data_IF_660440031228
#
_entry.id   IF_660440031228
#
_cell.length_a   1.000
_cell.length_b   1.000
_cell.length_c   1.000
_cell.angle_alpha   90.00
_cell.angle_beta   90.00
_cell.angle_gamma   90.00
#
_symmetry.space_group_name_H-M   'P 1'
#
loop_
_entity.id
_entity.type
_entity.pdbx_description
1 polymer ?
#
# COMPACT_ATOMS: atom_id res chain seq x y z
N UNK A 1 -2.04 5.55 -7.28
CA UNK A 1 -0.61 5.09 -6.89
C UNK A 1 -0.47 4.99 -4.95
N UNK A 2 -0.06 4.23 -4.84
CA UNK A 2 -0.12 3.65 -2.90
C UNK A 2 0.34 4.77 -2.22
N UNK A 3 0.92 5.76 -2.44
CA UNK A 3 1.27 7.20 -1.58
C UNK A 3 0.26 8.33 -1.45
N UNK A 4 -0.35 8.11 -2.14
CA UNK A 4 -1.60 9.19 -2.22
C UNK A 4 -2.70 8.53 -1.30
N UNK A 5 -3.22 6.59 -1.88
CA UNK A 5 -3.78 5.74 -1.05
C UNK A 5 -3.62 5.94 0.62
N UNK A 6 -2.14 5.77 1.22
CA UNK A 6 -1.70 5.99 2.62
C UNK A 6 -2.30 7.09 3.23
N UNK A 7 -2.23 8.65 1.99
CA UNK A 7 -3.07 9.38 2.63
C UNK A 7 -4.25 10.18 2.60
N UNK A 8 -5.13 9.31 1.71
CA UNK A 8 -6.40 9.53 1.90
C UNK A 8 -7.66 8.22 2.46
N UNK A 9 -7.02 7.52 2.37
CA UNK A 9 -7.36 6.28 3.26
C UNK A 9 -7.35 5.77 4.77
N UNK A 10 -8.48 5.57 5.48
CA UNK A 10 -8.02 5.12 6.94
C UNK A 10 -8.03 3.08 6.85
N UNK A 11 -8.70 2.26 5.50
CA UNK A 11 -8.73 1.56 5.36
C UNK A 11 -8.20 0.97 4.06
N UNK A 12 -7.65 -0.18 3.73
CA UNK A 12 -7.33 -0.96 2.99
C UNK A 12 -8.13 -2.26 2.74
N UNK A 13 -8.52 -2.77 1.40
CA UNK A 13 -8.50 -4.00 0.92
C UNK A 13 -7.75 -4.53 0.23
N UNK A 14 -6.93 -5.56 -0.42
CA UNK A 14 -6.29 -5.98 -1.19
C UNK A 14 -6.57 -7.07 -1.67
N UNK A 15 -7.09 -7.36 -2.70
CA UNK A 15 -7.84 -8.43 -3.95
C UNK A 15 -6.61 -9.37 -4.33
N UNK A 16 -6.80 -10.57 -4.85
CA UNK A 16 -6.13 -11.26 -5.41
C UNK A 16 -6.87 -12.56 -6.09
N UNK A 17 -7.37 -12.49 -7.31
CA UNK A 17 -8.12 -13.42 -8.00
C UNK A 17 -9.21 -13.07 -7.31
N UNK A 18 -9.75 -12.29 -7.18
CA UNK A 18 -11.42 -11.65 -6.91
C UNK A 18 -11.62 -12.30 -5.04
N UNK A 19 -10.35 -12.79 -4.70
CA UNK A 19 -10.58 -12.73 -2.97
C UNK A 19 -9.75 -12.13 -2.18
N UNK A 20 -10.27 -12.26 -0.82
CA UNK A 20 -9.15 -10.43 -0.26
C UNK A 20 -8.21 -11.54 0.20
N UNK A 21 -6.84 -10.93 0.16
CA UNK A 21 -5.86 -11.49 0.35
C UNK A 21 -5.46 -10.75 1.26
N UNK A 22 -5.61 -9.20 1.87
CA UNK A 22 -5.29 -8.70 3.02
C UNK A 22 -6.17 -7.34 3.47
N UNK A 23 -6.52 -7.39 4.68
CA UNK A 23 -7.22 -6.23 4.67
C UNK A 23 -6.59 -5.53 5.94
N UNK A 24 -6.89 -4.36 6.14
CA UNK A 24 -6.48 -3.10 7.69
C UNK A 24 -6.49 -1.79 7.27
N UNK A 25 -6.10 -1.56 8.59
CA UNK A 25 -5.25 0.63 8.47
C UNK A 25 -4.60 0.23 7.08
N UNK A 26 -4.96 1.45 6.07
CA UNK A 26 -3.86 1.94 5.28
C UNK A 26 -2.81 1.94 5.37
N UNK A 27 -2.29 2.63 6.55
CA UNK A 27 -1.01 2.70 6.58
C UNK A 27 -0.19 1.45 6.77
N UNK A 28 -0.55 0.52 7.96
CA UNK A 28 0.00 -0.49 7.93
C UNK A 28 0.02 -1.55 6.97
N UNK A 29 -0.97 -1.79 6.12
CA UNK A 29 -1.46 -2.99 5.32
C UNK A 29 0.27 -2.29 4.15
N UNK A 30 0.52 -0.70 4.11
CA UNK A 30 1.00 0.21 2.69
C UNK A 30 2.82 -0.21 3.61
N UNK A 31 2.29 0.13 4.67
CA UNK A 31 3.91 -0.37 5.33
C UNK A 31 4.37 -1.32 5.93
N UNK A 32 3.25 -2.37 5.93
CA UNK A 32 4.21 -3.72 6.63
C UNK A 32 3.11 -4.90 5.54
N UNK A 33 3.06 -4.89 4.48
CA UNK A 33 2.15 -5.79 4.19
C UNK A 33 2.56 -7.24 4.62
N UNK A 34 1.60 -7.98 4.30
CA UNK A 34 1.22 -9.40 5.27
C UNK A 34 1.40 -10.41 4.20
N UNK A 35 0.70 -9.92 3.10
CA UNK A 35 0.76 -10.88 1.82
C UNK A 35 1.49 -10.48 1.07
N UNK A 36 1.59 -11.88 -0.24
CA UNK A 36 2.67 -11.83 -1.27
C UNK A 36 2.13 -11.19 -2.05
N UNK A 37 0.76 -10.52 -2.53
CA UNK A 37 -0.01 -9.52 -3.17
C UNK A 37 0.68 -8.02 -2.56
N UNK A 38 0.41 -7.86 -1.48
CA UNK A 38 0.90 -6.77 -0.75
C UNK A 38 1.87 -6.70 -1.17
N UNK A 39 2.88 -7.50 -0.91
CA UNK A 39 4.46 -7.18 -0.90
C UNK A 39 4.99 -6.88 -2.33
N UNK A 40 4.01 -7.42 -2.85
CA UNK A 40 4.40 -7.05 -4.90
C UNK A 40 4.01 -5.81 -4.71
N UNK A 41 2.78 -5.07 -4.54
CA UNK A 41 2.25 -4.19 -4.99
C UNK A 41 3.52 -2.93 -4.47
N UNK A 42 3.28 -2.95 -2.96
CA UNK A 42 4.31 -2.26 -2.34
C UNK A 42 5.47 -1.93 -3.45
N UNK A 43 6.32 -3.11 -3.69
CA UNK A 43 7.76 -3.21 -4.18
C UNK A 43 7.82 -2.33 -5.41
N UNK A 44 6.21 -2.84 -5.88
CA UNK A 44 6.31 -2.17 -7.47
C UNK A 44 5.88 -0.96 -7.57
N UNK A 45 5.09 -0.39 -6.56
CA UNK A 45 5.52 1.87 -6.02
C UNK A 45 6.23 2.12 -6.74
N UNK A 46 6.25 3.21 -7.11
CA UNK A 46 7.59 3.80 -7.51
C UNK A 46 7.77 4.79 -5.83
N UNK A 47 9.15 4.50 -4.92
CA UNK A 47 9.17 5.28 -3.88
C UNK A 47 9.09 6.77 -3.95
N UNK A 48 8.52 7.59 -3.76
CA UNK A 48 8.04 9.05 -3.84
C UNK A 48 9.34 9.41 -2.99
N UNK A 49 10.40 9.79 -3.69
CA UNK A 49 11.49 10.37 -3.31
C UNK A 49 10.68 11.81 -3.34
N UNK A 50 10.47 12.22 -1.96
CA UNK A 50 9.77 13.66 -1.35
C UNK A 50 11.27 14.40 -1.58
N UNK A 51 11.25 14.89 -3.28
CA UNK A 51 12.30 16.24 -3.01
C UNK A 51 11.73 17.23 -2.19
N UNK A 52 12.64 17.14 -0.58
CA UNK A 52 12.55 17.66 0.41
C UNK A 52 13.55 19.06 -0.10
N UNK A 53 13.04 20.63 -0.39
CA UNK A 53 14.02 21.64 -0.60
C UNK A 53 13.93 22.39 0.82
N UNK A 54 14.96 23.20 1.21
CA UNK A 54 14.88 23.76 2.17
C UNK A 54 14.27 24.96 1.73
#
# INVERSE_FOLDING_TARGET
DLGVVRAVAHRLVILDAGRVAESGEARAVIGNPQSAIGKALVAATPKLNRTATP
#
